data_IF_131420243840
#
_entry.id   IF_131420243840
#
_cell.length_a   1.000
_cell.length_b   1.000
_cell.length_c   1.000
_cell.angle_alpha   90.00
_cell.angle_beta   90.00
_cell.angle_gamma   90.00
#
_symmetry.space_group_name_H-M   'P 1'
#
loop_
_entity.id
_entity.type
_entity.pdbx_description
1 polymer ?
#
# COMPACT_ATOMS: atom_id res chain seq x y z
N UNK A 1 2.41 -13.77 -7.18
CA UNK A 1 1.53 -12.75 -7.97
C UNK A 1 2.25 -11.10 -8.27
N UNK A 2 2.81 -11.06 -9.68
CA UNK A 2 3.30 -9.77 -9.93
C UNK A 2 2.65 -8.41 -10.18
N UNK A 3 3.32 -7.53 -9.75
CA UNK A 3 2.34 -6.38 -9.63
C UNK A 3 1.46 -5.83 -10.75
N UNK A 4 2.28 -6.17 -11.72
CA UNK A 4 1.53 -6.18 -12.93
C UNK A 4 0.25 -7.06 -13.12
N UNK A 5 0.99 -8.11 -12.60
CA UNK A 5 -0.68 -8.89 -12.64
C UNK A 5 -1.76 -8.47 -11.97
N UNK A 6 -1.22 -8.16 -11.08
CA UNK A 6 -2.72 -7.90 -9.48
C UNK A 6 -2.99 -6.39 -9.80
N UNK A 7 -2.44 -5.55 -10.59
CA UNK A 7 -2.93 -4.42 -11.21
C UNK A 7 -4.04 -4.74 -12.12
N UNK A 8 -3.42 -5.45 -13.28
CA UNK A 8 -4.77 -5.95 -13.96
C UNK A 8 -5.57 -6.53 -14.10
N UNK A 9 -5.46 -7.31 -12.89
CA UNK A 9 -6.73 -7.78 -11.90
C UNK A 9 -7.93 -7.10 -11.58
N UNK A 10 -6.68 -6.10 -10.72
CA UNK A 10 -7.62 -5.36 -10.19
C UNK A 10 -8.49 -4.13 -11.25
N UNK A 11 -8.20 -3.92 -12.02
CA UNK A 11 -8.71 -3.56 -12.79
C UNK A 11 -10.00 -3.76 -13.89
N UNK A 12 -9.73 -5.32 -14.17
CA UNK A 12 -10.68 -5.91 -15.07
C UNK A 12 -11.94 -6.33 -13.35
N UNK A 13 -11.77 -6.40 -12.24
CA UNK A 13 -13.01 -6.26 -11.00
C UNK A 13 -13.46 -5.24 -11.06
N UNK A 14 -12.65 -3.78 -11.30
CA UNK A 14 -13.14 -2.38 -11.31
C UNK A 14 -14.05 -2.54 -12.25
N UNK A 15 -13.80 -2.86 -13.59
CA UNK A 15 -14.93 -2.56 -14.89
C UNK A 15 -15.83 -3.48 -14.10
N UNK A 16 -15.85 -4.67 -13.88
CA UNK A 16 -16.99 -5.82 -13.53
C UNK A 16 -17.79 -5.45 -12.51
N UNK A 17 -17.07 -4.86 -11.59
CA UNK A 17 -18.40 -5.11 -10.41
C UNK A 17 -18.63 -3.44 -10.66
N UNK A 18 -17.98 -2.28 -11.18
CA UNK A 18 -18.96 -1.07 -11.14
C UNK A 18 -20.02 -0.91 -11.27
N UNK A 19 -20.54 -1.90 -12.53
CA UNK A 19 -22.38 -1.68 -12.43
C UNK A 19 -22.99 -2.11 -11.35
N UNK A 20 -22.44 -2.85 -10.56
CA UNK A 20 -22.99 -3.28 -8.72
C UNK A 20 -22.77 -1.97 -7.73
N UNK A 21 -22.20 -1.38 -7.83
CA UNK A 21 -21.83 0.12 -6.78
C UNK A 21 -20.69 -0.70 -6.00
N UNK A 22 -20.05 -1.66 -6.58
CA UNK A 22 -18.74 -2.52 -6.23
C UNK A 22 -17.37 -1.92 -6.69
N UNK A 23 -16.72 -1.00 -5.69
CA UNK A 23 -15.40 -1.16 -6.11
C UNK A 23 -14.27 -1.77 -5.77
N UNK A 24 -13.15 -1.68 -6.05
CA UNK A 24 -12.10 -2.25 -6.33
C UNK A 24 -11.01 -1.83 -6.32
N UNK A 25 -10.12 -1.37 -5.52
CA UNK A 25 -8.33 -0.97 -5.31
C UNK A 25 -7.28 -2.25 -4.77
N UNK A 26 -6.32 -1.88 -5.29
CA UNK A 26 -5.04 -2.20 -4.67
C UNK A 26 -4.21 -1.50 -3.76
N UNK A 27 -4.17 -1.95 -2.62
CA UNK A 27 -3.19 -1.34 -1.88
C UNK A 27 -1.69 -1.96 -1.78
N UNK A 28 -0.61 -0.95 -2.26
CA UNK A 28 0.62 -1.33 -1.74
C UNK A 28 1.07 -1.13 -0.31
N UNK A 29 2.09 -2.24 0.39
CA UNK A 29 2.41 -1.69 1.80
C UNK A 29 4.29 -1.68 1.30
N UNK A 30 4.64 -0.64 2.35
CA UNK A 30 6.02 -0.51 2.62
C UNK A 30 6.93 -1.61 3.51
N UNK A 31 7.35 -1.91 4.13
CA UNK A 31 8.73 -2.17 5.27
C UNK A 31 7.34 -1.68 6.63
N UNK A 32 6.78 -2.66 6.74
CA UNK A 32 5.88 -1.95 8.33
C UNK A 32 5.95 -2.92 8.88
N UNK A 33 6.18 -2.68 10.61
CA UNK A 33 6.65 -3.27 11.60
C UNK A 33 5.57 -4.52 12.04
N UNK A 34 5.33 -5.45 11.53
CA UNK A 34 4.96 -6.85 11.97
C UNK A 34 5.11 -7.65 13.22
N UNK A 35 4.80 -8.88 13.68
CA UNK A 35 5.13 -9.70 14.00
C UNK A 35 6.30 -10.61 12.92
N UNK A 36 5.46 -10.87 11.71
CA UNK A 36 6.26 -10.95 10.55
C UNK A 36 7.77 -10.59 10.34
N UNK A 37 7.74 -9.33 10.40
CA UNK A 37 8.75 -8.67 9.87
C UNK A 37 9.82 -8.48 11.39
N UNK A 38 9.35 -8.46 12.21
CA UNK A 38 9.93 -7.88 13.61
C UNK A 38 11.54 -8.47 13.85
N UNK A 39 11.18 -10.01 13.49
CA UNK A 39 13.03 -10.29 13.05
C UNK A 39 13.90 -9.15 12.13
N UNK A 40 13.54 -9.39 11.15
CA UNK A 40 14.12 -8.88 10.40
C UNK A 40 14.39 -7.20 10.72
N UNK A 41 13.41 -6.56 11.00
CA UNK A 41 13.56 -4.82 11.57
C UNK A 41 14.49 -4.82 13.07
N UNK A 42 14.50 -6.14 13.46
CA UNK A 42 15.48 -5.65 14.82
C UNK A 42 16.79 -5.68 14.85
N UNK A 43 17.25 -5.86 12.98
CA UNK A 43 18.96 -5.49 12.92
C UNK A 43 19.00 -3.86 12.60
N UNK A 44 19.37 -3.46 13.67
CA UNK A 44 19.56 -1.92 13.76
C UNK A 44 19.73 -1.32 12.04
N UNK A 45 20.75 -1.84 11.40
CA UNK A 45 21.82 -1.64 10.00
C UNK A 45 20.33 -1.55 9.17
N UNK A 46 19.71 -2.94 9.18
CA UNK A 46 18.47 -2.95 7.98
C UNK A 46 17.57 -2.28 8.33
N UNK A 47 17.08 -1.93 9.14
CA UNK A 47 15.77 -0.60 9.73
C UNK A 47 16.23 0.90 9.91
N UNK A 48 17.60 1.36 9.52
CA UNK A 48 18.28 2.22 9.13
C UNK A 48 18.23 2.77 7.64
N UNK A 49 18.80 1.13 7.09
CA UNK A 49 18.20 1.44 5.59
C UNK A 49 16.76 1.94 4.99
N UNK A 50 16.26 0.79 5.48
CA UNK A 50 14.87 0.98 4.84
C UNK A 50 14.55 2.01 5.44
N UNK A 51 14.42 3.17 6.36
CA UNK A 51 14.44 4.26 6.79
C UNK A 51 15.04 5.52 6.11
N UNK A 52 16.15 5.21 5.35
CA UNK A 52 16.89 6.31 4.79
C UNK A 52 16.38 6.58 3.35
N UNK A 53 15.49 4.92 2.69
CA UNK A 53 14.87 5.08 1.64
C UNK A 53 13.49 5.13 1.47
N UNK A 54 13.10 5.46 2.70
CA UNK A 54 12.03 5.79 3.04
C UNK A 54 11.59 7.49 3.15
N UNK A 55 10.82 8.33 1.90
CA UNK A 55 10.39 9.60 2.42
C UNK A 55 10.00 9.95 3.57
N UNK A 56 9.42 9.66 4.31
CA UNK A 56 9.08 9.87 5.37
C UNK A 56 9.80 9.28 6.76
N UNK A 57 11.07 8.70 6.37
CA UNK A 57 11.52 7.94 7.33
C UNK A 57 11.69 7.41 8.59
N UNK A 58 10.46 6.76 8.91
CA UNK A 58 10.09 5.80 9.59
C UNK A 58 9.71 4.51 9.11
N UNK A 59 9.46 3.44 9.32
CA UNK A 59 8.73 2.44 9.46
C UNK A 59 7.33 2.19 9.33
N UNK A 60 6.88 1.78 8.57
CA UNK A 60 5.16 1.66 8.28
C UNK A 60 4.80 0.87 10.13
N UNK A 61 3.43 1.32 10.70
CA UNK A 61 2.81 0.82 11.23
C UNK A 61 1.75 -0.17 10.98
N UNK A 62 0.97 -0.95 11.51
CA UNK A 62 0.04 -1.68 10.79
C UNK A 62 -1.69 -0.98 10.62
N UNK A 63 -1.15 0.26 11.55
CA UNK A 63 -2.80 1.46 11.30
C UNK A 63 -2.36 2.14 10.47
N UNK A 64 -1.04 2.69 9.41
CA UNK A 64 -0.52 3.04 8.53
C UNK A 64 -1.32 2.41 7.34
N UNK A 65 -1.83 1.18 7.29
CA UNK A 65 -2.19 0.44 6.58
C UNK A 65 -3.57 0.39 6.54
N UNK A 66 -4.31 0.01 7.73
CA UNK A 66 -5.61 -0.33 8.56
C UNK A 66 -6.42 1.39 7.67
N UNK A 67 -5.75 2.34 8.44
CA UNK A 67 -6.37 3.36 7.97
C UNK A 67 -6.58 3.86 6.24
N UNK A 68 -6.36 2.44 5.10
CA UNK A 68 -6.00 3.25 3.72
C UNK A 68 -7.00 2.05 3.44
N UNK A 69 -6.94 1.00 4.21
CA UNK A 69 -8.17 0.31 3.71
C UNK A 69 -9.68 0.68 3.93
N UNK A 70 -9.20 1.22 5.56
CA UNK A 70 -10.87 1.45 5.84
C UNK A 70 -11.43 2.35 5.18
N UNK A 71 -10.32 3.32 4.35
CA UNK A 71 -10.97 4.43 4.26
C UNK A 71 -11.61 4.27 2.56
N UNK A 72 -10.68 3.38 2.13
CA UNK A 72 -11.29 2.80 0.76
C UNK A 72 -12.69 1.86 1.23
N UNK A 73 -12.96 1.45 2.00
CA UNK A 73 -14.29 0.48 2.20
C UNK A 73 -14.98 1.47 2.98
N UNK A 74 -14.93 2.60 2.95
CA UNK A 74 -16.07 3.71 3.38
C UNK A 74 -16.80 4.45 2.02
N UNK A 75 -17.98 4.96 2.54
CA UNK A 75 -18.64 5.65 2.01
C UNK A 75 -17.62 6.64 0.78
N UNK A 76 -17.13 7.57 1.79
CA UNK A 76 -16.53 8.69 0.93
C UNK A 76 -15.41 8.10 0.06
N UNK A 77 -15.07 6.92 0.04
CA UNK A 77 -14.41 6.76 -1.23
C UNK A 77 -14.83 5.90 -2.13
N UNK A 78 -16.56 6.05 -2.52
CA UNK A 78 -17.42 5.37 -3.22
C UNK A 78 -17.13 5.68 -4.99
N UNK A 79 -16.14 6.76 -5.23
CA UNK A 79 -15.90 6.96 -6.48
C UNK A 79 -14.58 7.05 -7.00
N UNK A 80 -13.69 5.87 -6.03
CA UNK A 80 -12.59 5.27 -6.28
C UNK A 80 -12.61 3.73 -6.46
N UNK A 81 -12.10 3.50 -7.96
CA UNK A 81 -12.19 2.10 -8.58
C UNK A 81 -11.22 2.24 -9.41
N UNK A 82 -10.88 0.56 -9.09
CA UNK A 82 -9.59 0.48 -10.51
C UNK A 82 -7.82 1.04 -10.21
N UNK A 83 -8.09 1.69 -9.10
CA UNK A 83 -6.70 2.45 -8.65
C UNK A 83 -5.76 1.12 -7.48
N UNK A 84 -4.20 1.70 -7.53
CA UNK A 84 -3.33 1.56 -7.23
C UNK A 84 -2.64 2.41 -6.27
N UNK A 85 -3.30 1.99 -4.73
CA UNK A 85 -2.25 3.22 -3.78
C UNK A 85 -1.42 2.53 -2.94
N UNK A 86 -0.20 3.42 -3.23
CA UNK A 86 0.98 3.00 -2.27
C UNK A 86 0.95 3.62 -1.20
N UNK A 87 0.64 3.02 0.02
CA UNK A 87 0.72 3.09 1.71
C UNK A 87 1.64 2.64 2.05
N UNK A 88 2.73 3.74 1.27
CA UNK A 88 4.56 3.10 2.15
C UNK A 88 5.60 4.00 2.55
N UNK A 89 4.73 5.16 2.75
CA UNK A 89 5.31 6.31 3.22
C UNK A 89 6.37 7.06 2.19
N UNK A 90 6.53 6.57 0.79
CA UNK A 90 7.30 7.16 -0.46
C UNK A 90 8.84 6.36 -0.03
N UNK A 91 8.21 4.87 0.13
CA UNK A 91 9.30 3.77 0.55
C UNK A 91 10.04 4.09 -1.31
N UNK A 92 11.04 3.93 -1.64
CA UNK A 92 12.02 4.00 -2.94
C UNK A 92 11.54 5.07 -3.96
N UNK A 93 10.97 6.22 -3.48
CA UNK A 93 10.62 6.85 -4.44
C UNK A 93 11.13 7.69 -5.52
N UNK A 94 11.02 7.86 -6.46
CA UNK A 94 12.31 7.84 -7.43
C UNK A 94 12.41 9.90 -7.22
N UNK A 95 13.73 10.20 -7.02
CA UNK A 95 13.91 11.82 -7.06
C UNK A 95 13.00 12.40 -7.67
N UNK A 96 12.52 13.59 -7.30
CA UNK A 96 11.61 14.91 -8.12
C UNK A 96 12.83 14.82 -9.43
N UNK A 97 12.45 15.55 -10.91
CA UNK A 97 13.28 15.70 -11.93
C UNK A 97 13.79 16.99 -11.94
#
# INVERSE_FOLDING_TARGET
MSKGALLAMTRSLAVDLGQHGITANAVSTGYTHTDITAHMLSVPEFAERVKNVTAMKRLGRPEDIASVVCFLASDEAEWITGQWIDATGGYKMPPPV
#
